data_IF_286232673520
#
_entry.id   IF_286232673520
#
_cell.length_a   1.000
_cell.length_b   1.000
_cell.length_c   1.000
_cell.angle_alpha   90.00
_cell.angle_beta   90.00
_cell.angle_gamma   90.00
#
_symmetry.space_group_name_H-M   'P 1'
#
loop_
_entity.id
_entity.type
_entity.pdbx_description
1 polymer ?
#
# COMPACT_ATOMS: atom_id res chain seq x y z
N UNK A 1 11.46 -48.57 19.59
CA UNK A 1 12.17 -46.99 18.88
C UNK A 1 11.50 -45.81 19.13
N UNK A 2 11.17 -45.03 19.65
CA UNK A 2 10.38 -43.89 19.40
C UNK A 2 9.95 -44.03 18.46
N UNK A 3 8.75 -43.83 17.60
CA UNK A 3 8.13 -42.92 16.45
C UNK A 3 8.98 -41.76 16.10
N UNK A 4 9.35 -41.27 14.69
CA UNK A 4 9.78 -40.12 14.41
C UNK A 4 9.06 -38.53 14.90
N UNK A 5 9.31 -37.71 15.28
CA UNK A 5 9.08 -36.35 15.61
C UNK A 5 8.07 -35.95 14.73
N UNK A 6 8.07 -35.77 13.24
CA UNK A 6 7.47 -35.78 12.25
C UNK A 6 6.00 -37.35 12.34
N UNK A 7 6.45 -38.28 12.01
CA UNK A 7 5.50 -38.99 12.47
C UNK A 7 4.26 -38.85 13.28
N UNK A 8 4.74 -38.50 14.40
CA UNK A 8 4.01 -37.99 15.57
C UNK A 8 3.20 -37.12 15.58
N UNK A 9 3.72 -35.64 15.02
CA UNK A 9 3.02 -34.45 14.77
C UNK A 9 1.84 -34.82 13.97
N UNK A 10 1.98 -35.11 12.80
CA UNK A 10 1.29 -35.81 11.73
C UNK A 10 0.30 -36.91 12.17
N UNK A 11 0.39 -37.69 12.99
CA UNK A 11 -0.52 -38.44 13.59
C UNK A 11 -2.53 -37.48 13.82
N UNK A 12 -3.01 -38.08 12.98
CA UNK A 12 -4.46 -38.06 13.29
C UNK A 12 -5.44 -38.15 14.09
N UNK A 13 -4.82 -39.12 14.53
CA UNK A 13 -5.72 -39.50 16.13
C UNK A 13 -5.04 -39.16 17.54
N UNK A 14 -4.13 -38.55 17.15
CA UNK A 14 -3.46 -37.10 18.59
C UNK A 14 -4.21 -36.01 18.44
N UNK A 15 -4.74 -35.14 19.64
CA UNK A 15 -5.40 -34.21 19.61
C UNK A 15 -4.35 -33.29 19.67
N UNK A 16 -5.00 -31.88 18.94
CA UNK A 16 -3.72 -30.96 18.83
C UNK A 16 -3.45 -30.70 20.69
N UNK A 17 -3.56 -30.55 21.61
CA UNK A 17 -2.78 -30.90 22.97
C UNK A 17 -1.76 -31.86 23.40
N UNK A 18 -2.14 -32.91 22.69
CA UNK A 18 -1.40 -34.13 23.19
C UNK A 18 -0.23 -33.91 22.00
N UNK A 19 -0.29 -33.34 20.48
CA UNK A 19 0.89 -32.95 19.96
C UNK A 19 1.89 -32.06 19.96
N UNK A 20 1.15 -30.95 21.17
CA UNK A 20 1.72 -29.77 21.60
C UNK A 20 2.64 -30.20 22.60
N UNK A 21 2.28 -31.70 23.68
CA UNK A 21 2.98 -32.17 24.83
C UNK A 21 4.32 -32.51 23.73
N UNK A 22 3.69 -33.46 23.10
CA UNK A 22 4.97 -34.02 21.98
C UNK A 22 6.33 -33.11 21.54
N UNK A 23 5.97 -32.09 21.21
CA UNK A 23 6.93 -31.04 20.41
C UNK A 23 7.39 -30.54 21.73
N UNK A 24 6.62 -29.66 22.63
CA UNK A 24 7.22 -29.22 23.97
C UNK A 24 8.54 -29.91 24.43
N UNK A 25 8.21 -31.35 24.61
CA UNK A 25 9.12 -32.28 24.91
C UNK A 25 10.32 -32.56 24.21
N UNK A 26 9.88 -32.62 22.86
CA UNK A 26 11.27 -32.63 21.93
C UNK A 26 12.35 -31.38 22.03
N UNK A 27 11.53 -29.92 21.79
CA UNK A 27 12.20 -28.64 22.42
C UNK A 27 12.89 -29.05 23.52
N UNK A 28 12.36 -29.51 24.81
CA UNK A 28 13.16 -29.57 25.79
C UNK A 28 14.40 -30.71 25.62
N UNK A 29 14.53 -31.53 25.10
CA UNK A 29 15.13 -32.23 24.94
C UNK A 29 16.82 -31.71 24.04
N UNK A 30 16.09 -30.96 22.61
CA UNK A 30 17.30 -30.50 22.16
C UNK A 30 17.70 -29.20 22.50
N UNK A 31 17.52 -28.49 23.80
CA UNK A 31 17.78 -27.60 23.97
C UNK A 31 17.63 -26.38 23.54
N UNK A 32 16.56 -26.13 22.62
CA UNK A 32 15.53 -25.17 22.09
C UNK A 32 14.74 -24.33 22.58
N UNK A 33 15.12 -23.28 22.40
CA UNK A 33 14.55 -22.01 23.60
C UNK A 33 14.23 -20.82 23.01
N UNK A 34 13.02 -20.73 22.95
CA UNK A 34 12.50 -19.03 22.47
C UNK A 34 12.54 -18.64 21.32
N UNK A 35 12.62 -19.30 20.15
CA UNK A 35 12.89 -18.53 18.39
C UNK A 35 11.68 -19.00 17.56
N UNK A 36 11.69 -18.51 16.48
CA UNK A 36 10.68 -18.04 15.64
C UNK A 36 10.07 -19.75 15.31
N UNK A 37 8.77 -19.68 15.08
CA UNK A 37 8.02 -21.15 15.04
C UNK A 37 8.25 -21.70 13.62
N UNK A 38 8.99 -22.90 14.36
CA UNK A 38 9.32 -23.69 12.69
C UNK A 38 7.89 -24.17 12.33
N UNK A 39 8.40 -24.92 11.13
CA UNK A 39 7.69 -26.03 10.50
C UNK A 39 6.62 -26.87 11.59
N UNK A 40 7.05 -27.42 12.28
CA UNK A 40 6.31 -28.39 13.34
C UNK A 40 5.32 -27.67 13.90
N UNK A 41 5.97 -26.77 15.04
CA UNK A 41 4.88 -25.77 15.76
C UNK A 41 3.41 -25.07 14.97
N UNK A 42 4.24 -24.87 13.64
CA UNK A 42 3.46 -24.15 12.93
C UNK A 42 2.35 -25.28 12.08
N UNK A 43 2.77 -26.65 11.94
CA UNK A 43 1.65 -27.27 11.55
C UNK A 43 0.94 -27.74 12.80
N UNK A 44 0.68 -27.47 13.88
CA UNK A 44 0.44 -28.52 14.91
C UNK A 44 -0.36 -26.76 15.26
N UNK A 45 -0.14 -25.81 15.07
CA UNK A 45 -1.03 -24.40 15.66
C UNK A 45 -1.81 -24.17 14.46
N UNK A 46 -1.93 -24.32 13.59
CA UNK A 46 -2.49 -24.00 12.01
C UNK A 46 -3.23 -25.28 12.06
N UNK A 47 -3.48 -26.45 12.35
CA UNK A 47 -4.36 -27.57 12.63
C UNK A 47 -6.05 -27.16 12.51
N UNK A 48 -6.80 -27.42 11.44
CA UNK A 48 -8.08 -27.32 11.19
C UNK A 48 -8.61 -26.09 10.88
N UNK A 49 -7.52 -25.04 10.76
CA UNK A 49 -7.47 -23.61 10.74
C UNK A 49 -8.00 -23.40 9.02
N UNK A 50 -8.77 -22.43 8.75
CA UNK A 50 -8.78 -21.85 7.78
C UNK A 50 -7.31 -21.06 7.34
N UNK A 51 -7.02 -20.47 6.10
CA UNK A 51 -5.71 -19.80 5.51
C UNK A 51 -6.18 -18.70 6.21
N UNK A 52 -7.02 -17.83 6.23
CA UNK A 52 -7.60 -16.68 7.05
C UNK A 52 -7.39 -16.46 8.31
N UNK A 53 -8.18 -17.73 9.41
CA UNK A 53 -8.16 -17.82 10.77
C UNK A 53 -6.50 -17.86 11.12
N UNK A 54 -6.05 -18.62 10.46
CA UNK A 54 -4.51 -19.24 10.75
C UNK A 54 -3.40 -17.60 10.19
N UNK A 55 -4.15 -16.98 9.29
CA UNK A 55 -2.90 -15.36 9.52
C UNK A 55 -3.42 -14.66 10.21
N UNK A 56 -4.45 -14.70 10.77
CA UNK A 56 -4.73 -13.85 11.92
C UNK A 56 -4.48 -14.19 13.24
N UNK A 57 -4.01 -15.57 13.33
CA UNK A 57 -3.54 -15.95 14.03
C UNK A 57 -2.28 -15.94 14.41
N UNK A 58 -1.67 -16.10 13.56
CA UNK A 58 0.02 -15.59 13.69
C UNK A 58 0.22 -14.26 13.34
N UNK A 59 -0.60 -13.35 13.05
CA UNK A 59 -0.05 -12.20 13.21
C UNK A 59 -0.56 -11.37 14.90
N UNK A 60 -1.45 -12.16 15.22
CA UNK A 60 -1.73 -12.06 17.25
C UNK A 60 -1.03 -12.90 17.61
N UNK A 61 -1.94 -14.05 18.46
CA UNK A 61 -1.39 -15.10 19.58
C UNK A 61 0.03 -15.60 18.96
N UNK A 62 0.32 -16.01 17.65
CA UNK A 62 1.40 -16.79 17.12
C UNK A 62 2.50 -16.38 16.77
N UNK A 63 2.51 -14.62 16.74
CA UNK A 63 3.49 -14.01 16.94
C UNK A 63 4.53 -14.26 15.80
N UNK A 64 4.24 -14.95 14.68
CA UNK A 64 5.09 -15.01 13.55
C UNK A 64 4.70 -14.19 11.99
N UNK A 65 5.06 -13.20 11.82
CA UNK A 65 5.21 -12.47 10.27
C UNK A 65 5.26 -13.68 9.06
N UNK A 66 6.73 -14.20 9.15
CA UNK A 66 6.21 -15.46 8.20
C UNK A 66 5.27 -16.26 7.97
N UNK A 67 4.66 -16.86 9.08
CA UNK A 67 3.56 -18.01 8.71
C UNK A 67 2.32 -16.64 8.36
N UNK A 68 2.42 -15.73 9.16
CA UNK A 68 1.10 -14.99 8.90
C UNK A 68 0.92 -14.75 7.29
N UNK A 69 1.92 -14.31 6.77
CA UNK A 69 1.84 -14.11 4.97
C UNK A 69 2.12 -15.18 4.56
N UNK A 70 2.22 -16.20 4.87
CA UNK A 70 2.38 -17.48 4.42
C UNK A 70 1.09 -17.75 3.90
N UNK A 71 0.01 -17.84 5.26
CA UNK A 71 -1.66 -18.31 5.29
C UNK A 71 -2.35 -16.94 4.37
N UNK A 72 -1.79 -15.61 4.72
CA UNK A 72 -2.46 -14.89 4.17
C UNK A 72 -2.75 -14.45 2.78
N UNK A 73 -1.36 -14.67 2.07
CA UNK A 73 -1.39 -15.90 0.62
C UNK A 73 -2.34 -16.77 0.20
N UNK A 74 -2.15 -17.34 0.97
CA UNK A 74 -2.65 -18.83 0.37
C UNK A 74 -4.53 -18.39 0.19
N UNK A 75 -4.70 -17.31 1.30
CA UNK A 75 -6.09 -17.09 1.57
C UNK A 75 -6.68 -16.38 0.43
N UNK A 76 -5.39 -15.22 -0.56
CA UNK A 76 -5.87 -14.51 -1.48
C UNK A 76 -5.68 -15.36 -2.70
N UNK A 77 -5.05 -17.11 -2.58
CA UNK A 77 -5.06 -17.57 -3.93
C UNK A 77 -6.12 -18.40 -3.55
N UNK A 78 -6.82 -18.80 -2.83
CA UNK A 78 -8.14 -19.44 -2.68
C UNK A 78 -9.21 -18.54 -3.49
N UNK A 79 -9.35 -16.88 -2.86
CA UNK A 79 -10.58 -16.23 -3.02
C UNK A 79 -9.31 -15.05 -3.31
N UNK A 80 -9.42 -14.58 -4.34
CA UNK A 80 -8.70 -13.49 -4.97
C UNK A 80 -9.88 -11.94 -4.82
N UNK A 81 -10.85 -11.95 -4.61
CA UNK A 81 -11.78 -10.95 -4.29
C UNK A 81 -12.09 -11.10 -2.68
N UNK A 82 -12.06 -11.57 -1.84
CA UNK A 82 -12.21 -11.92 -0.56
C UNK A 82 -11.44 -10.70 0.14
N UNK A 83 -11.81 -9.62 0.11
CA UNK A 83 -11.36 -8.22 0.54
C UNK A 83 -10.49 -7.85 2.12
N UNK A 84 -11.06 -9.17 2.79
CA UNK A 84 -10.24 -9.17 4.39
C UNK A 84 -9.26 -9.83 3.84
N UNK A 85 -8.64 -10.80 3.33
CA UNK A 85 -7.18 -11.73 2.80
C UNK A 85 -6.19 -10.89 2.16
N UNK A 86 -6.86 -10.02 0.96
CA UNK A 86 -6.21 -8.79 0.62
C UNK A 86 -6.10 -7.98 1.39
N UNK A 87 -6.41 -7.16 2.34
CA UNK A 87 -6.43 -6.23 3.76
C UNK A 87 -4.95 -6.88 4.34
N UNK A 88 -5.01 -8.45 4.89
CA UNK A 88 -3.81 -8.51 6.07
C UNK A 88 -2.87 -9.36 5.29
N UNK A 89 -2.86 -9.40 3.97
CA UNK A 89 -2.07 -9.67 2.73
C UNK A 89 -1.37 -8.34 2.78
N UNK A 90 -1.89 -7.45 2.48
CA UNK A 90 -1.16 -6.35 1.68
C UNK A 90 -0.45 -5.82 3.33
N UNK A 91 -0.68 -5.69 4.53
CA UNK A 91 -0.32 -5.42 5.47
C UNK A 91 1.13 -5.86 5.70
N UNK A 92 0.89 -7.52 5.40
CA UNK A 92 2.07 -8.36 6.13
C UNK A 92 3.20 -7.93 4.92
N UNK A 93 3.36 -7.54 3.86
CA UNK A 93 4.50 -7.34 2.99
C UNK A 93 5.17 -6.55 3.52
N UNK A 94 6.48 -6.98 3.21
CA UNK A 94 7.33 -6.02 3.99
C UNK A 94 7.68 -4.45 3.44
N UNK A 95 8.12 -3.79 4.70
CA UNK A 95 8.04 -2.27 4.26
C UNK A 95 8.79 -1.74 3.30
N UNK A 96 10.21 -2.06 3.41
CA UNK A 96 10.77 -1.67 1.93
C UNK A 96 10.33 -2.30 1.22
N UNK A 97 9.25 -3.27 0.53
CA UNK A 97 8.68 -3.39 -0.70
C UNK A 97 7.46 -2.56 -0.70
N UNK A 98 7.64 -1.37 -0.96
CA UNK A 98 6.63 -0.33 -0.91
C UNK A 98 6.25 -0.09 -2.26
N UNK A 99 6.29 -0.83 -3.68
CA UNK A 99 5.63 -0.29 -4.55
C UNK A 99 4.78 -1.57 -4.56
N UNK A 100 5.23 -3.17 -3.92
CA UNK A 100 4.03 -4.13 -3.96
C UNK A 100 3.36 -3.63 -3.07
N UNK A 101 3.16 -3.67 -1.91
CA UNK A 101 2.36 -3.03 -0.59
C UNK A 101 1.35 -1.98 -1.79
N UNK A 102 2.12 -1.01 -1.82
CA UNK A 102 0.88 -0.07 -2.85
C UNK A 102 0.15 -0.63 -3.93
N UNK A 103 0.69 -1.60 -4.60
CA UNK A 103 -0.13 -2.09 -5.43
C UNK A 103 -1.56 -3.25 -4.85
N UNK A 104 -1.06 -3.81 -3.87
CA UNK A 104 -2.03 -4.67 -3.03
C UNK A 104 -3.13 -3.84 -2.29
N UNK A 105 -2.77 -2.34 -1.86
CA UNK A 105 -3.63 -1.65 -1.17
C UNK A 105 -4.71 -1.07 -2.24
N UNK A 106 -3.80 -1.20 -3.71
CA UNK A 106 -4.75 -0.42 -4.44
C UNK A 106 -5.83 -2.01 -5.56
N UNK A 107 -5.36 -3.23 -5.16
CA UNK A 107 -6.09 -4.29 -5.18
C UNK A 107 -7.48 -3.69 -4.26
N UNK A 108 -7.49 -3.78 -2.83
CA UNK A 108 -7.74 -3.88 -2.41
C UNK A 108 -9.25 -2.74 -2.02
N UNK A 109 -9.43 -1.74 -2.52
CA UNK A 109 -9.63 -0.63 -3.01
C UNK A 109 -10.12 -0.91 -4.54
N UNK A 110 -10.14 -1.51 -5.18
CA UNK A 110 -10.77 -2.04 -6.16
C UNK A 110 -11.87 -2.88 -5.97
N UNK A 111 -11.89 -3.56 -4.71
CA UNK A 111 -12.90 -4.47 -4.46
C UNK A 111 -13.92 -3.82 -3.09
N UNK A 112 -13.36 -2.83 -2.62
CA UNK A 112 -13.69 -2.04 -1.50
C UNK A 112 -13.10 -0.46 -1.91
N UNK A 113 -14.12 0.02 -2.55
CA UNK A 113 -13.41 1.82 -2.60
C UNK A 113 -13.57 2.58 -1.12
N UNK A 114 -13.76 2.31 -0.57
CA UNK A 114 -14.48 3.05 1.23
C UNK A 114 -13.73 2.15 2.43
N UNK A 115 -12.70 1.43 2.00
CA UNK A 115 -11.89 0.41 2.93
C UNK A 115 -10.65 0.90 3.45
N UNK A 116 -10.78 2.07 4.56
CA UNK A 116 -10.09 2.82 5.73
C UNK A 116 -8.88 2.47 5.47
N UNK A 117 -7.98 1.23 6.24
CA UNK A 117 -6.93 0.97 6.09
C UNK A 117 -6.16 0.83 4.72
N UNK A 118 -6.72 0.58 3.09
CA UNK A 118 -6.16 1.29 2.39
C UNK A 118 -5.87 2.62 1.84
N UNK A 119 -6.90 3.23 2.18
CA UNK A 119 -7.45 4.44 2.14
C UNK A 119 -6.41 5.32 2.52
N UNK A 120 -5.66 5.24 4.34
CA UNK A 120 -5.10 5.77 5.02
C UNK A 120 -3.62 5.41 4.55
N UNK A 121 -3.27 4.01 4.06
CA UNK A 121 -1.97 3.51 3.17
C UNK A 121 -1.83 4.22 2.40
N UNK A 122 -2.54 4.61 1.78
CA UNK A 122 -2.15 5.45 0.01
C UNK A 122 -1.75 6.43 0.41
N UNK A 123 -3.10 7.36 1.25
CA UNK A 123 -2.84 8.63 1.54
C UNK A 123 -1.34 8.83 2.03
N UNK A 124 -0.88 8.21 2.60
CA UNK A 124 0.35 8.66 3.50
C UNK A 124 1.76 7.98 2.94
N UNK A 125 1.42 7.01 1.53
CA UNK A 125 2.77 6.61 0.99
C UNK A 125 2.90 7.64 0.19
N UNK A 126 1.99 7.81 -0.31
CA UNK A 126 1.90 9.32 -1.63
C UNK A 126 2.25 10.16 -1.24
N UNK A 127 2.25 10.73 -0.05
CA UNK A 127 2.24 12.13 -0.18
C UNK A 127 3.47 13.05 -0.05
N UNK A 128 4.46 12.39 -0.04
CA UNK A 128 5.91 13.25 -1.11
C UNK A 128 6.27 13.17 -2.27
N UNK A 129 5.97 12.31 -3.47
CA UNK A 129 5.83 11.89 -4.52
C UNK A 129 5.21 12.52 -5.11
N UNK A 130 3.36 12.49 -4.61
CA UNK A 130 2.37 12.58 -5.35
C UNK A 130 1.45 13.12 -4.60
N UNK A 131 1.51 14.18 -3.99
CA UNK A 131 1.17 15.19 -3.17
C UNK A 131 -0.49 15.32 -3.61
N UNK A 132 -0.82 15.46 -4.63
CA UNK A 132 -2.17 15.33 -5.20
C UNK A 132 -2.89 14.18 -5.18
N UNK A 133 -2.00 12.98 -5.19
CA UNK A 133 -2.91 12.02 -5.57
C UNK A 133 -3.71 11.49 -3.79
N UNK A 134 -2.39 11.54 -2.73
CA UNK A 134 -2.42 11.66 -1.22
C UNK A 134 -3.81 12.87 -1.04
N UNK A 135 -3.87 13.76 -1.47
CA UNK A 135 -5.27 14.78 -1.03
C UNK A 135 -6.31 14.17 -1.17
N UNK A 136 -6.37 13.11 -2.83
CA UNK A 136 -7.86 12.31 -3.23
C UNK A 136 -7.78 11.23 -1.90
N UNK A 137 -6.84 10.14 -1.72
CA UNK A 137 -7.04 9.83 -0.87
C UNK A 137 -7.53 9.65 0.32
N UNK A 138 -7.09 10.98 1.06
CA UNK A 138 -7.36 11.42 2.59
C UNK A 138 -8.49 12.07 2.38
N UNK A 139 -9.38 12.51 1.35
CA UNK A 139 -10.01 13.21 1.06
C UNK A 139 -11.36 12.15 1.28
N UNK A 140 -11.03 10.85 0.48
CA UNK A 140 -12.53 10.01 0.44
C UNK A 140 -12.00 9.44 1.63
N UNK A 141 -10.90 9.05 2.82
CA UNK A 141 -10.80 8.95 3.82
C UNK A 141 -11.44 9.31 5.01
N UNK A 142 -11.61 11.30 4.87
CA UNK A 142 -12.47 11.66 5.52
C UNK A 142 -13.79 11.58 5.24
N UNK A 143 -14.53 11.33 3.96
CA UNK A 143 -15.67 11.34 3.87
C UNK A 143 -16.75 10.17 4.49
N UNK A 144 -15.58 8.97 4.13
CA UNK A 144 -15.67 7.87 4.68
C UNK A 144 -15.93 7.65 6.50
N UNK A 145 -14.86 8.29 6.97
CA UNK A 145 -15.10 8.01 8.40
C UNK A 145 -14.16 9.44 9.21
N UNK A 146 -14.90 10.48 8.75
CA UNK A 146 -14.57 12.24 9.50
C UNK A 146 -13.68 12.61 11.02
N UNK A 147 -13.42 10.92 11.64
CA UNK A 147 -12.53 11.11 12.77
C UNK A 147 -11.07 10.20 12.37
N UNK A 148 -10.82 10.16 10.72
CA UNK A 148 -10.00 9.47 10.65
C UNK A 148 -8.53 10.60 11.11
N UNK A 149 -7.48 10.51 11.52
CA UNK A 149 -6.26 11.16 12.07
C UNK A 149 -5.17 11.19 11.20
N UNK A 150 -4.86 10.01 10.02
CA UNK A 150 -4.31 9.90 9.22
C UNK A 150 -4.79 10.36 7.73
N UNK A 151 -5.98 11.03 7.71
CA UNK A 151 -6.46 11.87 6.57
C UNK A 151 -6.22 13.46 6.85
N UNK A 152 -6.44 13.80 8.48
CA UNK A 152 -5.67 15.35 8.42
C UNK A 152 -4.51 15.31 8.14
N UNK A 153 -3.66 14.18 8.49
CA UNK A 153 -2.42 14.50 8.54
C UNK A 153 -1.80 13.95 7.55
N UNK A 154 -2.18 13.31 6.48
CA UNK A 154 -2.49 13.14 4.99
C UNK A 154 -2.46 14.75 4.40
N UNK A 155 -3.21 15.14 4.91
CA UNK A 155 -3.42 16.64 4.15
C UNK A 155 -2.87 17.52 4.33
N UNK A 156 -2.40 17.80 5.60
CA UNK A 156 -1.97 18.78 6.27
C UNK A 156 0.12 18.60 5.83
N UNK A 157 0.18 17.28 5.48
CA UNK A 157 1.74 17.10 4.93
C UNK A 157 1.56 16.96 3.10
N UNK A 158 0.89 17.04 2.87
CA UNK A 158 0.31 17.11 1.48
C UNK A 158 0.44 18.90 1.10
N UNK A 159 -0.40 19.42 2.36
CA UNK A 159 -0.25 20.95 1.52
C UNK A 159 1.01 21.39 2.08
N UNK A 160 1.73 21.57 2.90
CA UNK A 160 3.16 21.54 3.44
C UNK A 160 4.38 21.39 1.87
N UNK A 161 3.92 19.81 1.47
CA UNK A 161 4.73 19.39 0.16
C UNK A 161 4.28 20.43 -0.92
N UNK A 162 3.18 21.03 -1.12
CA UNK A 162 2.86 21.83 -2.21
C UNK A 162 3.48 23.28 -2.00
N UNK A 163 3.52 24.01 -1.08
CA UNK A 163 4.29 25.22 -0.33
C UNK A 163 3.14 25.77 0.13
N UNK A 164 1.90 24.95 0.86
CA UNK A 164 0.64 26.20 1.51
C UNK A 164 0.64 25.28 2.60
N UNK A 165 1.73 26.15 3.54
CA UNK A 165 2.05 25.73 4.94
C UNK A 165 0.42 26.46 5.91
N UNK A 166 -0.04 27.63 5.41
CA UNK A 166 -1.57 27.90 5.61
C UNK A 166 -2.50 26.89 5.49
N UNK A 167 -2.98 26.46 4.82
CA UNK A 167 -3.96 25.05 4.46
C UNK A 167 -3.25 23.63 5.02
N UNK A 168 -2.15 23.63 4.89
CA UNK A 168 -1.48 22.96 6.34
C UNK A 168 -2.06 23.35 7.28
N UNK A 169 -1.98 24.17 8.30
CA UNK A 169 -1.94 24.26 9.35
C UNK A 169 -3.72 23.81 9.65
N UNK A 170 -4.81 24.64 8.52
CA UNK A 170 -6.34 24.23 8.95
C UNK A 170 -6.49 23.26 8.91
N UNK A 171 -5.84 21.95 8.08
CA UNK A 171 -6.18 20.20 8.35
C UNK A 171 -5.96 20.09 9.64
N UNK A 172 -4.64 20.27 10.14
CA UNK A 172 -4.16 19.73 11.44
C UNK A 172 -5.14 20.29 12.99
N UNK A 173 -5.43 21.66 12.52
CA UNK A 173 -6.64 22.17 13.40
C UNK A 173 -7.86 21.47 13.46
N UNK A 174 -8.01 21.18 11.76
CA UNK A 174 -9.72 20.43 12.29
C UNK A 174 -9.57 18.80 12.39
N UNK A 175 -8.25 18.75 12.60
CA UNK A 175 -7.76 17.22 12.65
C UNK A 175 -7.79 16.97 14.27
N UNK A 176 -7.40 18.29 14.69
CA UNK A 176 -7.07 18.04 16.28
C UNK A 176 -8.90 18.17 17.01
N UNK A 177 -9.34 18.94 16.54
CA UNK A 177 -10.77 19.37 16.53
C UNK A 177 -11.24 17.83 16.33
N UNK A 178 -11.64 17.15 15.57
CA UNK A 178 -12.07 15.86 15.24
C UNK A 178 -11.49 14.66 16.19
N UNK A 179 -10.50 14.63 16.11
CA UNK A 179 -9.43 13.63 17.07
C UNK A 179 -9.19 13.87 18.47
N UNK A 180 -8.99 14.99 18.60
CA UNK A 180 -8.32 15.28 20.28
C UNK A 180 -7.23 14.77 19.99
N UNK A 181 -6.41 14.53 18.88
CA UNK A 181 -4.81 14.50 18.76
C UNK A 181 -4.19 15.42 19.29
N UNK A 182 -2.84 14.79 19.94
CA UNK A 182 -1.61 15.50 21.07
C UNK A 182 -0.63 15.39 19.81
N UNK A 183 -0.81 14.71 19.17
CA UNK A 183 0.10 14.21 17.43
C UNK A 183 0.35 15.07 17.15
N UNK A 184 -1.16 15.78 16.09
CA UNK A 184 -1.21 16.72 15.31
C UNK A 184 -1.25 17.90 15.79
N UNK A 185 -1.58 18.50 17.12
CA UNK A 185 -1.02 19.28 17.61
C UNK A 185 0.85 19.36 17.73
N UNK A 186 1.59 18.77 17.89
CA UNK A 186 3.38 18.56 17.89
C UNK A 186 3.02 18.68 16.45
N UNK A 187 2.44 17.93 15.27
CA UNK A 187 2.83 18.85 14.01
C UNK A 187 2.75 20.14 13.46
N UNK A 188 1.43 20.41 14.28
CA UNK A 188 0.84 22.44 14.15
C UNK A 188 1.97 22.93 15.05
N UNK A 189 2.41 22.78 16.27
CA UNK A 189 3.34 23.93 16.73
C UNK A 189 4.67 23.45 16.09
N UNK A 190 5.54 22.66 15.65
CA UNK A 190 6.83 22.57 14.98
C UNK A 190 6.28 23.45 13.14
N UNK A 191 5.24 23.75 12.36
CA UNK A 191 4.84 23.70 11.37
C UNK A 191 4.89 25.36 11.71
N UNK A 192 4.19 25.98 13.01
CA UNK A 192 3.93 27.30 13.12
C UNK A 192 5.03 27.97 13.72
N UNK A 193 6.06 27.18 14.61
CA UNK A 193 7.52 27.75 14.40
C UNK A 193 8.57 27.45 13.51
N UNK A 194 8.28 27.46 12.09
CA UNK A 194 8.76 27.24 11.43
C UNK A 194 10.09 26.08 10.84
N UNK A 195 9.71 25.12 11.81
CA UNK A 195 10.59 24.13 11.96
C UNK A 195 9.96 22.75 10.62
N UNK A 196 9.41 23.00 9.26
CA UNK A 196 9.42 22.53 8.95
C UNK A 196 10.55 21.67 7.68
N UNK A 197 10.32 20.10 7.99
CA UNK A 197 11.76 19.42 7.25
C UNK A 197 11.12 18.84 5.66
N UNK A 198 9.90 19.55 5.62
CA UNK A 198 9.27 19.31 4.15
C UNK A 198 9.89 20.19 3.15
N UNK A 199 10.53 20.05 2.61
CA UNK A 199 10.79 21.04 1.01
C UNK A 199 9.59 20.90 -0.09
N UNK A 200 9.01 22.02 -0.02
CA UNK A 200 8.49 22.06 -1.00
C UNK A 200 8.74 21.95 -2.49
N UNK A 201 7.62 21.16 -2.99
CA UNK A 201 8.16 20.88 -4.42
C UNK A 201 8.28 22.17 -5.55
N UNK A 202 9.64 22.45 -6.46
CA UNK A 202 9.97 23.58 -6.68
C UNK A 202 8.43 23.61 -8.10
N UNK A 203 7.10 24.55 -7.62
CA UNK A 203 6.29 24.79 -8.54
C UNK A 203 6.70 25.46 -9.53
N UNK A 204 7.23 25.30 -10.47
CA UNK A 204 7.07 26.12 -11.82
C UNK A 204 5.31 26.49 -11.76
N UNK A 205 4.91 27.37 -11.08
CA UNK A 205 4.26 28.22 -11.08
C UNK A 205 3.48 27.72 -12.09
N UNK A 206 1.80 27.72 -12.22
CA UNK A 206 0.81 27.33 -13.56
C UNK A 206 1.28 29.06 -13.60
N UNK A 207 1.61 29.57 -14.95
CA UNK A 207 1.58 30.95 -15.04
C UNK A 207 -0.60 31.10 -15.51
N UNK A 208 -0.75 31.23 -14.41
CA UNK A 208 -2.41 31.92 -14.79
C UNK A 208 -2.11 33.40 -15.63
N UNK A 209 -2.26 33.40 -16.55
CA UNK A 209 -2.71 35.08 -17.42
C UNK A 209 -3.15 35.90 -16.06
N UNK A 210 -2.42 36.80 -15.91
CA UNK A 210 -2.88 37.52 -15.32
C UNK A 210 -3.55 38.64 -15.94
N UNK A 211 -4.96 38.41 -16.72
CA UNK A 211 -5.61 39.51 -16.91
C UNK A 211 -6.89 38.63 -16.71
N UNK A 212 -8.08 39.49 -16.49
CA UNK A 212 -9.07 39.00 -16.07
C UNK A 212 -10.00 38.47 -15.19
N UNK A 213 -9.90 39.54 -14.05
CA UNK A 213 -10.34 39.63 -12.85
C UNK A 213 -11.34 41.43 -13.03
N UNK A 214 -12.70 41.38 -13.12
CA UNK A 214 -13.12 42.62 -12.91
C UNK A 214 -12.92 43.22 -11.43
N UNK A 215 -12.38 44.49 -11.45
CA UNK A 215 -12.27 45.34 -10.89
C UNK A 215 -13.57 45.58 -9.83
N UNK A 216 -13.23 45.13 -8.44
CA UNK A 216 -13.65 45.55 -7.33
C UNK A 216 -13.86 46.71 -6.90
N UNK A 217 -14.44 47.38 -6.25
CA UNK A 217 -14.51 49.18 -6.11
C UNK A 217 -14.31 48.67 -4.23
N UNK A 218 -13.47 48.97 -3.48
CA UNK A 218 -13.62 49.27 -2.10
C UNK A 218 -14.25 50.48 -1.72
N UNK A 219 -15.00 50.33 -0.62
CA UNK A 219 -14.74 51.98 0.12
C UNK A 219 -15.01 51.66 1.84
N UNK A 220 -14.57 52.58 2.18
CA UNK A 220 -13.97 52.86 3.47
C UNK A 220 -15.23 52.81 4.60
N UNK A 221 -15.54 52.70 5.85
CA UNK A 221 -16.10 52.77 7.10
C UNK A 221 -16.40 54.43 7.03
N UNK A 222 -17.31 54.48 7.59
CA UNK A 222 -17.02 55.68 8.92
C UNK A 222 -18.46 55.15 9.38
N UNK A 223 -19.07 56.10 11.09
CA UNK A 223 -19.02 55.55 12.31
C UNK A 223 -20.71 55.47 12.37
N UNK A 224 -20.98 54.97 13.98
CA UNK A 224 -22.17 54.89 14.72
C UNK A 224 -23.23 55.96 14.47
N UNK A 225 -24.20 55.29 14.91
CA UNK A 225 -25.58 56.30 15.15
C UNK A 225 -26.86 55.58 15.48
N UNK A 226 -26.96 55.55 16.97
CA UNK A 226 -28.39 55.27 17.80
C UNK A 226 -29.65 54.83 17.11
N UNK A 227 -30.33 53.87 17.56
CA UNK A 227 -31.69 53.38 17.47
C UNK A 227 -32.72 54.59 17.94
N UNK A 228 -34.33 54.28 18.18
CA UNK A 228 -34.82 53.72 18.58
C UNK A 228 -36.45 53.22 17.91
N UNK A 229 -37.74 52.64 18.35
CA UNK A 229 -37.94 50.94 18.80
C UNK A 229 -39.17 50.98 17.95
N UNK A 230 -39.25 49.54 18.14
CA UNK A 230 -40.39 48.67 17.96
C UNK A 230 -41.77 48.26 17.26
N UNK A 231 -41.90 47.75 16.70
CA UNK A 231 -43.39 46.97 16.79
C UNK A 231 -43.22 45.08 15.97
N UNK A 232 -44.46 44.47 16.42
CA UNK A 232 -44.17 43.10 16.17
C UNK A 232 -44.49 42.15 14.97
N UNK A 233 -44.39 40.67 15.12
CA UNK A 233 -44.42 40.40 13.93
C UNK A 233 -45.06 39.28 13.39
N UNK A 234 -45.63 39.17 12.14
CA UNK A 234 -46.75 37.86 11.47
C UNK A 234 -46.11 37.20 10.64
N UNK A 235 -46.81 35.95 10.79
CA UNK A 235 -46.43 34.80 10.18
C UNK A 235 -46.49 34.69 8.62
N UNK A 236 -45.47 33.86 8.32
CA UNK A 236 -44.87 33.74 6.69
C UNK A 236 -45.29 32.11 6.58
N UNK A 237 -45.39 32.12 5.26
CA UNK A 237 -45.72 30.54 4.81
C UNK A 237 -44.94 29.11 4.76
N UNK A 238 -45.70 28.24 4.87
CA UNK A 238 -44.89 26.90 5.15
C UNK A 238 -43.93 26.50 3.56
N UNK A 239 -42.75 26.01 3.62
CA UNK A 239 -42.48 25.34 2.36
C UNK A 239 -43.11 24.10 1.88
N UNK A 240 -42.92 24.54 0.23
CA UNK A 240 -43.34 22.98 0.06
C UNK A 240 -42.24 21.48 -0.08
N UNK A 241 -42.48 20.54 -0.43
CA UNK A 241 -41.33 19.25 -0.36
C UNK A 241 -40.68 19.57 -1.05
N UNK A 242 -39.40 19.03 -1.38
CA UNK A 242 -38.59 19.23 -2.89
C UNK A 242 -38.84 17.89 -3.96
N UNK A 243 -38.78 17.94 -4.80
CA UNK A 243 -39.25 16.70 -6.15
C UNK A 243 -38.60 15.38 -5.68
N UNK A 244 -38.68 14.46 -6.75
CA UNK A 244 -37.82 13.21 -6.85
C UNK A 244 -36.80 13.31 -7.40
N UNK A 245 -35.57 12.43 -6.78
CA UNK A 245 -34.03 12.46 -7.17
C UNK A 245 -34.29 11.78 -8.65
N UNK A 246 -33.35 11.61 -9.89
CA UNK A 246 -33.08 11.14 -11.24
C UNK A 246 -32.50 9.74 -10.81
N UNK A 247 -32.60 8.70 -11.86
CA UNK A 247 -32.47 7.72 -11.96
C UNK A 247 -31.29 7.57 -12.20
N UNK A 248 -30.40 6.49 -11.37
CA UNK A 248 -29.07 6.28 -11.21
C UNK A 248 -28.37 5.59 -12.78
N UNK A 249 -27.52 6.27 -13.62
CA UNK A 249 -26.55 5.87 -15.06
C UNK A 249 -25.95 4.70 -14.48
N UNK A 250 -26.14 4.06 -15.69
CA UNK A 250 -25.19 3.07 -15.48
C UNK A 250 -23.68 2.74 -15.33
N UNK A 251 -23.18 2.02 -14.94
CA UNK A 251 -21.80 1.63 -14.26
C UNK A 251 -20.73 2.03 -15.64
N UNK A 252 -20.13 2.91 -15.80
CA UNK A 252 -18.78 3.53 -16.49
C UNK A 252 -17.80 1.58 -16.29
N UNK A 253 -17.44 1.74 -18.09
CA UNK A 253 -16.62 0.66 -18.24
C UNK A 253 -15.24 0.65 -17.92
N UNK A 254 -14.85 -0.59 -17.76
CA UNK A 254 -13.62 -0.53 -16.79
C UNK A 254 -12.53 0.29 -17.24
N UNK A 255 -11.75 1.01 -16.22
CA UNK A 255 -10.94 1.56 -16.63
C UNK A 255 -9.45 0.79 -17.14
N UNK A 256 -9.19 1.30 -17.96
CA UNK A 256 -8.09 0.48 -18.83
C UNK A 256 -6.51 0.27 -18.18
N UNK A 257 -6.64 1.14 -17.35
CA UNK A 257 -5.64 0.68 -16.00
C UNK A 257 -5.52 -0.53 -15.16
N UNK A 258 -6.64 -0.94 -14.86
CA UNK A 258 -7.50 -2.33 -13.80
C UNK A 258 -6.98 -3.22 -15.02
N UNK A 259 -7.70 -3.05 -16.22
CA UNK A 259 -6.99 -4.54 -16.70
C UNK A 259 -5.48 -4.81 -17.17
N UNK A 260 -5.00 -3.54 -17.47
CA UNK A 260 -3.57 -3.20 -17.94
C UNK A 260 -3.00 -4.21 -16.26
N UNK A 261 -3.24 -3.73 -15.04
CA UNK A 261 -2.69 -4.05 -13.72
C UNK A 261 -3.15 -5.42 -13.33
N UNK A 262 -4.05 -6.16 -13.62
CA UNK A 262 -4.87 -7.70 -13.70
C UNK A 262 -3.81 -8.27 -14.38
N UNK A 263 -3.36 -7.62 -15.69
CA UNK A 263 -3.03 -8.76 -16.53
C UNK A 263 -0.98 -8.76 -16.18
N UNK A 264 -0.64 -7.75 -16.20
CA UNK A 264 0.36 -7.27 -14.87
C UNK A 264 0.82 -8.16 -14.07
N UNK A 265 0.22 -8.40 -12.91
CA UNK A 265 0.05 -9.55 -11.82
C UNK A 265 0.18 -10.73 -12.11
N UNK A 266 -0.43 -10.67 -13.05
CA UNK A 266 -1.02 -13.00 -13.89
C UNK A 266 0.54 -12.78 -14.70
N UNK A 267 0.83 -12.17 -15.38
CA UNK A 267 1.77 -12.24 -15.94
C UNK A 267 3.44 -12.00 -15.04
N UNK A 268 3.65 -11.45 -14.47
CA UNK A 268 4.42 -11.38 -13.17
C UNK A 268 4.26 -12.39 -12.16
N UNK A 269 3.76 -13.37 -12.10
CA UNK A 269 3.60 -14.61 -11.48
C UNK A 269 4.06 -15.36 -12.56
N UNK A 270 3.21 -15.82 -13.33
CA UNK A 270 3.83 -16.59 -14.24
C UNK A 270 4.83 -16.49 -14.97
N UNK A 271 5.41 -15.42 -14.92
CA UNK A 271 6.90 -15.08 -15.25
C UNK A 271 7.87 -15.43 -14.13
N UNK A 272 7.68 -15.39 -12.56
CA UNK A 272 8.65 -15.47 -11.14
C UNK A 272 8.75 -17.51 -11.67
N UNK A 273 7.49 -18.08 -11.72
CA UNK A 273 7.18 -19.23 -11.70
C UNK A 273 8.71 -19.88 -13.12
N UNK A 274 8.42 -19.14 -14.35
CA UNK A 274 8.97 -20.03 -15.75
C UNK A 274 10.75 -19.41 -15.13
N UNK A 275 10.52 -18.27 -14.41
CA UNK A 275 11.98 -17.73 -14.73
C UNK A 275 12.81 -18.71 -13.59
N UNK A 276 12.30 -19.18 -12.18
CA UNK A 276 12.42 -20.50 -11.21
C UNK A 276 12.36 -21.57 -12.22
N UNK A 277 11.58 -22.28 -13.03
CA UNK A 277 11.57 -23.22 -14.01
C UNK A 277 13.22 -23.16 -14.92
N UNK A 278 13.37 -22.46 -15.22
CA UNK A 278 14.81 -21.78 -16.55
C UNK A 278 15.63 -21.95 -15.97
N UNK A 279 15.82 -20.82 -14.90
CA UNK A 279 17.39 -21.10 -13.92
C UNK A 279 17.62 -21.47 -12.53
N UNK A 280 16.27 -22.63 -12.10
CA UNK A 280 16.28 -23.55 -10.71
C UNK A 280 16.73 -21.87 -9.80
N UNK A 281 16.49 -21.15 -9.85
CA UNK A 281 16.44 -20.22 -8.39
C UNK A 281 15.60 -19.21 -8.28
N UNK A 282 14.93 -19.19 -7.10
CA UNK A 282 13.99 -18.50 -6.69
C UNK A 282 14.17 -16.94 -6.81
N UNK A 283 12.87 -16.38 -7.31
CA UNK A 283 13.06 -15.19 -7.29
C UNK A 283 12.68 -14.30 -6.45
N UNK A 284 13.19 -13.10 -6.45
CA UNK A 284 13.76 -12.28 -5.25
C UNK A 284 12.77 -10.92 -5.26
N UNK A 285 12.36 -10.40 -6.07
CA UNK A 285 12.18 -9.12 -6.60
C UNK A 285 13.55 -8.23 -6.69
N UNK A 286 12.86 -7.29 -7.06
CA UNK A 286 14.23 -5.23 -7.39
C UNK A 286 13.56 -4.86 -6.92
N UNK A 287 14.97 -3.63 -6.36
CA UNK A 287 14.65 -2.41 -5.92
C UNK A 287 14.88 -1.70 -7.24
N UNK A 288 14.89 -1.96 -8.85
CA UNK A 288 15.45 -0.77 -9.38
C UNK A 288 14.62 -1.25 -11.09
N UNK A 289 13.34 -2.39 -10.72
CA UNK A 289 11.91 -2.46 -11.58
C UNK A 289 11.93 -1.47 -12.61
N UNK A 290 11.50 -0.43 -12.16
CA UNK A 290 11.43 0.95 -12.91
C UNK A 290 12.35 1.23 -14.09
N UNK A 291 13.54 1.52 -14.11
CA UNK A 291 14.81 1.98 -14.59
C UNK A 291 14.93 0.77 -15.80
N UNK A 292 14.52 -0.14 -15.66
CA UNK A 292 14.28 -1.40 -16.71
C UNK A 292 13.47 -1.10 -17.42
N UNK A 293 12.17 -1.26 -16.99
CA UNK A 293 10.90 -1.16 -18.09
C UNK A 293 11.11 0.06 -19.14
N UNK A 294 12.09 1.24 -18.91
CA UNK A 294 12.40 2.14 -19.42
C UNK A 294 13.04 1.91 -20.53
N UNK A 295 14.09 0.41 -20.37
CA UNK A 295 15.37 0.49 -21.81
C UNK A 295 14.53 -0.49 -22.32
N UNK A 296 13.41 -1.85 -21.90
CA UNK A 296 12.81 -3.01 -22.93
C UNK A 296 11.55 -3.01 -21.91
N UNK A 297 10.44 -2.57 -22.82
CA UNK A 297 9.23 -3.39 -22.78
C UNK A 297 8.98 -5.01 -22.72
N UNK A 298 9.37 -5.16 -22.46
CA UNK A 298 9.60 -7.11 -21.57
C UNK A 298 10.10 -6.99 -20.80
N UNK A 299 9.75 -7.59 -19.72
CA UNK A 299 9.94 -7.30 -18.26
C UNK A 299 10.87 -8.82 -17.94
N UNK A 300 10.85 -9.86 -18.81
CA UNK A 300 11.89 -10.86 -18.87
C UNK A 300 12.86 -11.07 -19.33
N UNK A 301 13.28 -9.78 -20.06
CA UNK A 301 14.67 -9.16 -20.86
C UNK A 301 14.93 -8.44 -19.29
N UNK A 302 14.38 -8.07 -18.97
CA UNK A 302 14.95 -7.02 -17.75
C UNK A 302 15.37 -8.64 -16.80
N UNK A 303 15.03 -9.32 -16.20
CA UNK A 303 15.91 -9.98 -15.22
C UNK A 303 16.81 -10.79 -15.41
N UNK A 304 16.59 -11.07 -16.81
CA UNK A 304 18.13 -11.87 -17.02
C UNK A 304 19.79 -10.99 -17.01
N UNK A 305 19.08 -9.65 -17.41
CA UNK A 305 20.34 -8.37 -16.99
C UNK A 305 20.77 -8.16 -15.49
N UNK A 306 19.48 -7.94 -14.98
CA UNK A 306 19.42 -7.68 -13.33
C UNK A 306 20.21 -9.38 -12.92
N UNK A 307 20.10 -10.50 -13.32
CA UNK A 307 20.61 -11.91 -12.62
C UNK A 307 21.96 -11.72 -12.76
N UNK A 308 22.14 -11.33 -14.25
CA UNK A 308 23.76 -11.47 -14.72
C UNK A 308 24.67 -10.42 -14.11
N UNK A 309 23.76 -9.16 -13.64
CA UNK A 309 24.29 -8.19 -13.06
C UNK A 309 24.58 -8.25 -11.13
N UNK A 310 23.95 -9.05 -10.53
CA UNK A 310 23.80 -10.32 -9.25
C UNK A 310 25.32 -11.09 -9.33
N UNK A 311 25.21 -11.52 -10.40
CA UNK A 311 26.38 -12.44 -10.86
C UNK A 311 27.60 -11.71 -11.10
N UNK A 312 27.64 -10.75 -11.26
CA UNK A 312 28.93 -9.81 -11.52
C UNK A 312 29.49 -8.93 -10.39
N UNK A 313 28.33 -8.38 -9.71
CA UNK A 313 28.38 -7.72 -8.49
C UNK A 313 29.04 -8.90 -7.10
N UNK A 314 28.65 -10.37 -7.39
CA UNK A 314 29.45 -11.19 -6.96
C UNK A 314 30.85 -12.02 -7.57
N UNK A 315 31.42 -11.44 -8.46
CA UNK A 315 32.84 -11.69 -9.18
C UNK A 315 32.40 -12.91 -10.07
N UNK A 316 31.01 -13.71 -10.37
CA UNK A 316 30.74 -14.83 -11.02
C UNK A 316 31.01 -14.41 -12.49
N UNK A 317 31.96 -13.93 -12.91
CA UNK A 317 31.46 -13.42 -14.60
C UNK A 317 31.34 -14.61 -15.62
N UNK A 318 31.93 -15.60 -15.22
CA UNK A 318 31.34 -16.74 -16.31
C UNK A 318 29.46 -17.15 -16.06
N UNK A 319 28.93 -16.91 -14.89
CA UNK A 319 27.59 -17.03 -14.87
C UNK A 319 26.78 -16.27 -15.45
N UNK A 320 27.44 -14.64 -14.99
CA UNK A 320 26.61 -13.84 -15.49
C UNK A 320 26.44 -13.56 -17.21
N UNK A 321 27.41 -14.38 -17.74
CA UNK A 321 28.02 -14.43 -18.90
C UNK A 321 26.79 -15.59 -19.54
N UNK A 322 27.06 -16.30 -19.03
CA UNK A 322 25.95 -18.00 -18.94
C UNK A 322 24.37 -17.33 -19.16
N UNK A 323 24.02 -16.49 -18.26
CA UNK A 323 22.84 -15.97 -18.21
C UNK A 323 22.46 -15.23 -19.20
N UNK A 324 23.44 -14.29 -19.38
CA UNK A 324 22.67 -13.15 -20.50
C UNK A 324 22.53 -13.72 -21.57
N UNK A 325 23.62 -14.72 -22.22
CA UNK A 325 23.69 -15.89 -23.35
C UNK A 325 22.27 -16.48 -23.22
N UNK A 326 21.97 -16.88 -22.57
CA UNK A 326 20.73 -17.35 -22.45
C UNK A 326 19.68 -16.77 -22.60
N UNK A 327 19.47 -15.43 -22.29
CA UNK A 327 18.63 -14.44 -22.51
C UNK A 327 18.23 -13.94 -23.91
N UNK A 328 19.82 -13.97 -24.69
CA UNK A 328 19.69 -13.66 -26.40
C UNK A 328 19.12 -14.84 -26.68
N UNK A 329 19.01 -15.93 -26.35
CA UNK A 329 18.26 -17.44 -27.20
C UNK A 329 17.07 -16.97 -26.77
N UNK A 330 16.40 -16.52 -25.71
CA UNK A 330 15.07 -16.11 -25.59
C UNK A 330 14.27 -15.43 -25.89
N UNK A 331 15.30 -14.14 -26.05
CA UNK A 331 14.70 -12.65 -26.52
C UNK A 331 15.65 -11.92 -27.31
N UNK A 332 15.48 -12.46 -28.67
CA UNK A 332 17.33 -12.12 -29.97
C UNK A 332 16.84 -10.75 -30.15
N UNK A 333 15.64 -10.24 -29.92
CA UNK A 333 15.03 -8.93 -30.46
C UNK A 333 14.92 -7.67 -29.62
N UNK A 334 15.46 -8.11 -28.03
CA UNK A 334 15.34 -6.93 -27.03
C UNK A 334 16.15 -6.53 -26.82
N UNK A 335 16.11 -4.80 -27.21
CA UNK A 335 16.97 -3.59 -27.28
C UNK A 335 17.35 -4.23 -25.97
N UNK A 336 17.26 -4.15 -24.92
CA UNK A 336 18.20 -4.41 -23.58
C UNK A 336 18.89 -5.24 -23.84
N UNK A 337 18.56 -6.68 -24.41
CA UNK A 337 18.94 -7.37 -24.15
C UNK A 337 20.33 -7.43 -25.47
N UNK A 338 20.02 -6.83 -26.63
CA UNK A 338 21.62 -6.66 -27.71
C UNK A 338 22.19 -5.46 -27.17
N UNK A 339 21.88 -4.78 -26.01
CA UNK A 339 23.17 -3.50 -25.70
C UNK A 339 23.67 -3.90 -25.07
N UNK A 340 22.89 -5.07 -23.96
CA UNK A 340 24.38 -5.83 -23.01
C UNK A 340 25.09 -6.77 -23.72
N UNK A 341 24.96 -7.69 -24.70
CA UNK A 341 25.71 -8.49 -25.31
C UNK A 341 26.70 -7.43 -26.38
N UNK A 342 25.98 -6.50 -26.42
CA UNK A 342 27.39 -5.48 -27.18
C UNK A 342 28.21 -5.29 -25.95
N UNK A 343 27.74 -5.06 -25.10
CA UNK A 343 28.78 -4.31 -24.02
C UNK A 343 29.78 -5.52 -23.48
N UNK A 344 29.78 -6.84 -23.87
CA UNK A 344 30.22 -7.59 -23.13
C UNK A 344 31.11 -7.84 -24.26
N UNK A 345 31.70 -8.00 -24.87
CA UNK A 345 32.57 -7.77 -26.43
C UNK A 345 33.71 -6.89 -26.00
#
# INVERSE_FOLDING_TARGET
MRRPIEESIYDPTLTRDEKLEILYRHYSVIGKTDGEPDNLLHAVMSEGLTDIEAAKYWTGAGGSRKWARYHAAAAVRSDPNAVEALALWAQLIPVDRVNDREAAYLAVLERAPTHRGSLAYLASVTTMDRPYESMEYAQRLLDVHPDALFGYESMGLAYERVGDPDTAASYYEKGIEATGSGFLLQVLDRLQNGESWIQPIDTVQPTVPSDDLPNSPTPSSPPAATSPPDEPPSRGPVPKPPAPAPAPTPPPETPEPVERYQNALNDYRAMADEYESITGQTYRGVANFCDYLRQSSNPMACRYVELAQQHLDAGRAEEAASVLQSAARHFPNDPLIQERMKQRR
#
